data_IF_971807197690
#
_entry.id   IF_971807197690
#
_cell.length_a   1.000
_cell.length_b   1.000
_cell.length_c   1.000
_cell.angle_alpha   90.00
_cell.angle_beta   90.00
_cell.angle_gamma   90.00
#
_symmetry.space_group_name_H-M   'P 1'
#
loop_
_entity.id
_entity.type
_entity.pdbx_description
1 polymer ?
#
# COMPACT_ATOMS: atom_id res chain seq x y z
N UNK A 1 44.74 5.68 -22.73
CA UNK A 1 44.13 6.35 -21.62
C UNK A 1 44.15 4.79 -20.68
N UNK A 2 44.62 4.95 -19.13
CA UNK A 2 45.04 3.74 -18.89
C UNK A 2 44.08 2.54 -18.89
N UNK A 3 44.09 1.35 -18.82
CA UNK A 3 43.01 0.56 -18.94
C UNK A 3 42.20 0.59 -17.06
N UNK A 4 43.04 1.06 -16.20
CA UNK A 4 42.42 1.17 -14.74
C UNK A 4 41.57 2.12 -14.32
N UNK A 5 41.79 3.14 -15.49
CA UNK A 5 40.70 4.38 -15.56
C UNK A 5 39.77 4.12 -16.16
N UNK A 6 39.86 3.70 -17.15
CA UNK A 6 38.66 3.42 -18.01
C UNK A 6 37.48 2.12 -17.22
N UNK A 7 38.10 1.24 -16.39
CA UNK A 7 37.72 0.26 -15.81
C UNK A 7 36.46 1.21 -14.53
N UNK A 8 37.68 2.18 -14.17
CA UNK A 8 36.83 2.97 -12.91
C UNK A 8 35.46 3.74 -13.28
N UNK A 9 35.53 4.17 -14.64
CA UNK A 9 34.76 5.16 -15.40
C UNK A 9 33.60 4.05 -15.48
N UNK A 10 33.22 2.67 -16.36
CA UNK A 10 32.64 1.58 -16.47
C UNK A 10 31.66 1.18 -14.91
N UNK A 11 32.66 1.30 -14.24
CA UNK A 11 32.12 0.94 -12.91
C UNK A 11 31.23 2.04 -12.31
N UNK A 12 31.71 3.55 -12.41
CA UNK A 12 30.99 4.17 -11.89
C UNK A 12 29.54 5.18 -12.44
N UNK A 13 29.38 4.34 -13.83
CA UNK A 13 28.12 4.28 -14.66
C UNK A 13 27.35 3.50 -14.39
N UNK A 14 27.75 2.23 -13.76
CA UNK A 14 26.96 0.98 -13.57
C UNK A 14 26.24 1.47 -11.92
N UNK A 15 27.03 1.70 -11.28
CA UNK A 15 26.59 2.24 -9.93
C UNK A 15 25.46 3.58 -9.79
N UNK A 16 25.46 4.37 -11.29
CA UNK A 16 24.50 5.41 -11.09
C UNK A 16 23.45 4.89 -11.60
N UNK A 17 23.11 3.83 -12.22
CA UNK A 17 21.85 2.90 -12.51
C UNK A 17 21.04 2.26 -11.35
N UNK A 18 21.85 2.64 -9.93
CA UNK A 18 20.95 2.01 -8.68
C UNK A 18 20.22 3.14 -8.49
N UNK A 19 18.97 3.38 -9.30
CA UNK A 19 17.75 3.74 -8.88
C UNK A 19 17.42 3.56 -7.81
N UNK A 20 17.13 4.43 -6.62
CA UNK A 20 16.19 4.30 -5.52
C UNK A 20 15.07 4.87 -5.64
N UNK A 21 13.89 3.84 -5.40
CA UNK A 21 12.59 4.05 -5.60
C UNK A 21 12.13 5.16 -4.29
N UNK A 22 12.03 6.15 -4.66
CA UNK A 22 11.04 6.43 -2.97
C UNK A 22 9.75 6.12 -3.41
N UNK A 23 9.63 5.10 -2.35
CA UNK A 23 8.12 4.85 -1.92
C UNK A 23 6.62 5.60 -1.34
N UNK A 24 6.24 6.45 -1.92
CA UNK A 24 5.02 6.98 -1.89
C UNK A 24 3.83 6.29 -1.25
N UNK A 25 3.58 6.41 0.09
CA UNK A 25 2.85 6.52 0.85
C UNK A 25 1.73 7.30 0.98
N UNK A 26 0.13 6.86 1.51
CA UNK A 26 -0.54 8.11 1.43
C UNK A 26 -1.30 7.18 2.37
N UNK A 27 -1.57 8.03 3.78
CA UNK A 27 -2.29 7.56 5.10
C UNK A 27 -3.57 8.61 5.32
N UNK A 28 -4.22 7.66 5.44
CA UNK A 28 -6.00 8.07 5.90
C UNK A 28 -6.43 7.68 7.36
N UNK A 29 -7.23 8.91 7.82
CA UNK A 29 -7.98 8.49 8.80
C UNK A 29 -9.39 8.24 8.85
N UNK A 30 -10.15 6.84 8.24
CA UNK A 30 -11.24 6.74 8.73
C UNK A 30 -12.02 6.55 9.55
N UNK A 31 -13.64 7.35 9.97
CA UNK A 31 -14.29 7.09 11.40
C UNK A 31 -14.82 5.88 11.14
N UNK A 32 -15.26 4.78 12.11
CA UNK A 32 -15.71 3.54 12.35
C UNK A 32 -16.64 3.41 13.36
N UNK A 33 -16.98 2.32 14.05
CA UNK A 33 -17.63 1.84 14.47
C UNK A 33 -17.08 0.78 15.44
N UNK A 34 -16.79 0.80 17.06
CA UNK A 34 -16.62 -0.66 17.77
C UNK A 34 -17.46 -0.84 18.57
N UNK A 35 -17.60 -1.99 18.54
CA UNK A 35 -18.70 -3.01 19.44
C UNK A 35 -17.98 -3.27 20.89
N UNK A 36 -18.52 -2.73 21.76
CA UNK A 36 -18.40 -3.10 23.12
C UNK A 36 -19.00 -4.19 24.09
N UNK A 37 -19.22 -4.65 25.07
CA UNK A 37 -20.18 -4.77 26.00
C UNK A 37 -21.26 -4.49 26.49
N UNK A 38 -20.98 -2.98 26.27
CA UNK A 38 -22.35 -2.02 26.58
C UNK A 38 -22.76 -1.27 25.44
N UNK A 39 -22.65 -1.80 23.90
CA UNK A 39 -22.87 -1.32 23.14
C UNK A 39 -21.78 -0.91 22.02
N UNK A 40 -22.15 0.90 21.26
CA UNK A 40 -21.44 0.72 20.36
C UNK A 40 -21.09 2.28 20.47
N UNK A 41 -19.17 2.54 20.41
CA UNK A 41 -18.59 3.62 20.22
C UNK A 41 -18.01 3.84 18.88
N UNK A 42 -17.81 5.45 18.69
CA UNK A 42 -16.93 5.97 17.61
C UNK A 42 -15.36 5.26 18.09
N UNK A 43 -14.85 5.40 16.59
CA UNK A 43 -13.80 4.45 16.46
C UNK A 43 -13.14 5.20 15.32
N UNK A 44 -11.79 5.30 15.22
CA UNK A 44 -11.08 5.89 14.70
C UNK A 44 -9.80 4.83 13.55
N UNK A 45 -9.59 4.21 12.67
CA UNK A 45 -8.91 3.67 11.84
C UNK A 45 -7.82 4.27 11.07
N UNK A 46 -6.93 4.28 10.86
CA UNK A 46 -5.73 4.35 9.87
C UNK A 46 -5.80 3.33 8.83
N UNK A 47 -5.45 3.87 7.40
CA UNK A 47 -5.56 2.98 6.21
C UNK A 47 -3.93 3.71 5.66
N UNK A 48 -2.92 2.97 5.35
CA UNK A 48 -2.10 3.26 4.75
C UNK A 48 -1.93 2.74 3.47
N UNK A 49 -1.49 3.62 2.29
CA UNK A 49 -1.60 2.94 0.80
C UNK A 49 -0.64 3.39 0.48
N UNK A 50 0.39 2.13 -0.39
CA UNK A 50 1.68 2.23 -1.39
C UNK A 50 1.02 1.61 -2.38
N UNK A 51 1.31 1.85 -3.76
CA UNK A 51 1.54 1.36 -4.87
C UNK A 51 2.64 1.73 -5.47
N UNK A 52 3.18 0.44 -5.76
CA UNK A 52 4.72 0.07 -6.47
C UNK A 52 4.74 -0.76 -8.05
N UNK A 53 5.49 -0.61 -9.00
CA UNK A 53 5.31 -1.18 -10.27
C UNK A 53 5.46 -2.58 -9.66
N UNK A 54 4.33 -3.36 -10.54
CA UNK A 54 4.73 -4.99 -10.36
C UNK A 54 3.63 -5.66 -11.41
N UNK A 55 2.37 -6.54 -10.64
CA UNK A 55 1.80 -7.66 -11.00
C UNK A 55 0.59 -7.37 -11.04
N UNK A 56 0.29 -6.32 -10.26
CA UNK A 56 -1.59 -6.46 -10.33
C UNK A 56 -2.01 -7.26 -8.75
N UNK A 57 -0.96 -7.18 -8.05
CA UNK A 57 -1.09 -7.61 -6.71
C UNK A 57 -2.02 -6.75 -6.00
N UNK A 58 -2.64 -7.31 -4.84
CA UNK A 58 -3.04 -6.39 -3.96
C UNK A 58 -2.84 -7.09 -2.25
N UNK A 59 -2.46 -6.46 -1.45
CA UNK A 59 -1.39 -7.40 0.03
C UNK A 59 -2.19 -6.19 0.69
N UNK A 60 -3.00 -7.21 1.82
CA UNK A 60 -3.80 -6.70 2.76
C UNK A 60 -3.03 -6.83 4.48
N UNK A 61 -2.06 -5.96 4.75
CA UNK A 61 -1.71 -6.09 5.92
C UNK A 61 -2.92 -5.48 7.69
N UNK A 62 -3.03 -6.16 8.52
CA UNK A 62 -4.22 -5.46 9.20
C UNK A 62 -3.95 -5.97 10.70
N UNK A 63 -4.16 -4.75 11.47
CA UNK A 63 -4.10 -5.32 13.05
C UNK A 63 -5.16 -4.35 13.58
N UNK A 64 -6.13 -4.97 14.23
CA UNK A 64 -6.17 -6.85 14.30
C UNK A 64 -6.93 -6.93 13.18
N UNK A 65 -7.05 -8.44 13.79
CA UNK A 65 -7.82 -9.29 12.50
C UNK A 65 -9.08 -8.70 11.64
N UNK A 66 -9.06 -9.04 10.48
CA UNK A 66 -10.55 -8.08 9.54
C UNK A 66 -10.89 -9.16 8.93
N UNK A 67 -12.30 -8.84 8.79
CA UNK A 67 -13.45 -9.84 8.29
C UNK A 67 -12.95 -9.89 6.62
N UNK A 68 -13.69 -10.57 5.99
CA UNK A 68 -13.53 -11.00 4.47
C UNK A 68 -13.80 -9.54 3.53
N UNK A 69 -15.01 -9.22 4.00
CA UNK A 69 -15.52 -7.76 3.45
C UNK A 69 -14.81 -6.78 3.06
N UNK A 70 -13.53 -6.37 4.41
CA UNK A 70 -12.79 -5.62 4.21
C UNK A 70 -11.47 -6.02 3.20
N UNK A 71 -11.26 -6.99 3.11
CA UNK A 71 -10.27 -7.23 1.91
C UNK A 71 -10.82 -6.98 0.59
N UNK A 72 -12.58 -7.67 0.61
CA UNK A 72 -13.04 -7.02 -0.72
C UNK A 72 -13.54 -5.35 -1.27
N UNK A 73 -13.59 -4.83 -0.23
CA UNK A 73 -13.11 -3.49 -0.87
C UNK A 73 -12.00 -2.76 -0.58
N UNK A 74 -10.79 -3.78 -0.30
CA UNK A 74 -9.36 -3.08 -1.29
C UNK A 74 -9.06 -3.71 -2.27
N UNK A 75 -9.63 -4.34 -2.64
CA UNK A 75 -9.68 -5.20 -4.08
C UNK A 75 -10.63 -3.98 -5.20
N UNK A 76 -11.74 -3.69 -4.55
CA UNK A 76 -12.81 -2.99 -5.40
C UNK A 76 -12.33 -1.56 -5.28
N UNK A 77 -11.61 -0.88 -4.09
CA UNK A 77 -11.24 0.54 -4.03
C UNK A 77 -10.02 0.51 -5.32
N UNK A 78 -9.17 -0.21 -5.44
CA UNK A 78 -7.80 -0.36 -6.31
C UNK A 78 -8.38 -0.15 -7.94
N UNK A 79 -9.69 -0.94 -8.14
CA UNK A 79 -10.38 -0.71 -9.60
C UNK A 79 -11.08 0.31 -9.28
N UNK A 80 -11.38 1.14 -8.91
CA UNK A 80 -12.46 2.32 -8.81
C UNK A 80 -11.08 3.50 -8.94
N UNK A 81 -9.81 2.88 -7.98
CA UNK A 81 -8.78 4.05 -8.49
C UNK A 81 -8.28 4.18 -9.78
N UNK A 82 -8.26 2.93 -10.27
CA UNK A 82 -7.50 2.86 -11.51
C UNK A 82 -8.68 3.09 -12.95
N UNK A 83 -9.90 3.44 -12.55
CA UNK A 83 -10.74 4.03 -13.86
C UNK A 83 -11.04 5.50 -13.29
N UNK A 84 -11.15 5.88 -12.40
CA UNK A 84 -10.60 6.99 -12.08
C UNK A 84 -9.44 8.43 -12.83
N UNK A 85 -8.40 7.19 -12.00
CA UNK A 85 -6.98 7.90 -12.75
C UNK A 85 -6.49 7.55 -14.56
N UNK A 86 -7.33 6.45 -14.91
CA UNK A 86 -6.94 5.68 -16.23
C UNK A 86 -5.94 5.22 -16.52
N UNK A 87 -5.25 4.97 -15.20
CA UNK A 87 -4.17 3.81 -14.87
C UNK A 87 -4.26 2.47 -14.70
N UNK A 88 -3.53 1.81 -15.66
CA UNK A 88 -4.02 0.29 -15.53
C UNK A 88 -3.54 -0.22 -14.50
N UNK A 89 -4.02 -0.61 -13.27
CA UNK A 89 -3.96 -1.13 -12.14
C UNK A 89 -3.29 -2.42 -12.24
N UNK A 90 -3.11 -3.21 -13.32
CA UNK A 90 -2.37 -4.65 -13.48
C UNK A 90 -0.94 -4.27 -13.58
N UNK A 91 -0.43 -3.36 -13.81
CA UNK A 91 0.64 -2.51 -13.46
C UNK A 91 1.67 -2.74 -12.25
N UNK A 92 0.34 -2.23 -11.37
CA UNK A 92 1.26 -2.03 -10.09
C UNK A 92 0.73 -3.06 -8.74
N UNK A 93 1.49 -3.31 -7.80
CA UNK A 93 1.20 -3.81 -6.61
C UNK A 93 0.72 -3.09 -5.75
N UNK A 94 -0.22 -3.30 -4.98
CA UNK A 94 -0.98 -2.25 -3.99
C UNK A 94 -0.67 -3.11 -2.51
N UNK A 95 -0.51 -2.04 -1.44
CA UNK A 95 0.04 -2.76 -0.31
C UNK A 95 -0.91 -1.53 0.63
N UNK A 96 -1.71 -1.85 1.63
CA UNK A 96 -2.73 -1.96 2.19
C UNK A 96 -2.09 -2.23 3.85
N UNK A 97 -1.83 -1.22 4.55
CA UNK A 97 -1.72 -1.09 6.20
C UNK A 97 -2.66 -0.46 6.79
N UNK A 98 -3.92 -1.58 7.37
CA UNK A 98 -5.06 -0.94 7.90
C UNK A 98 -4.62 -1.66 9.73
N UNK A 99 -5.25 -0.14 10.66
CA UNK A 99 -4.28 -0.15 11.78
C UNK A 99 -5.68 0.04 12.53
N UNK A 100 -6.37 -0.60 13.66
CA UNK A 100 -7.20 0.15 14.59
C UNK A 100 -7.15 -0.36 15.70
N UNK A 101 -7.73 0.40 16.98
CA UNK A 101 -7.42 0.04 18.38
C UNK A 101 -8.77 -0.81 19.03
N UNK A 102 -9.85 -1.08 17.97
CA UNK A 102 -10.88 -1.81 17.66
C UNK A 102 -10.57 -3.43 17.78
N UNK A 103 -11.26 -4.90 18.57
CA UNK A 103 -10.60 -5.90 18.45
C UNK A 103 -10.63 -6.42 17.06
N UNK A 104 -11.81 -6.07 16.12
CA UNK A 104 -12.41 -6.59 15.11
C UNK A 104 -12.50 -5.13 14.10
N UNK A 105 -12.23 -5.68 13.06
CA UNK A 105 -12.38 -5.05 12.06
C UNK A 105 -13.25 -5.55 10.54
N UNK A 106 -14.33 -4.52 10.43
CA UNK A 106 -15.30 -5.46 9.33
C UNK A 106 -15.64 -4.48 8.40
N UNK A 107 -17.01 -4.64 7.63
CA UNK A 107 -17.91 -4.01 6.64
C UNK A 107 -17.38 -3.80 5.17
N UNK A 108 -17.93 -3.20 4.58
CA UNK A 108 -17.11 -2.56 2.99
C UNK A 108 -16.68 -1.46 3.10
#
# INVERSE_FOLDING_TARGET
MNKKISTFLVFLVFFSMLGISADSSVTIRAPAVSKTSTGYIGAVLSITVSALPGDGHIYVDTWPLTELDTQASARLAVEVAGRMTGKDVTKYNFYYIIRSDSPVIGGP
#
